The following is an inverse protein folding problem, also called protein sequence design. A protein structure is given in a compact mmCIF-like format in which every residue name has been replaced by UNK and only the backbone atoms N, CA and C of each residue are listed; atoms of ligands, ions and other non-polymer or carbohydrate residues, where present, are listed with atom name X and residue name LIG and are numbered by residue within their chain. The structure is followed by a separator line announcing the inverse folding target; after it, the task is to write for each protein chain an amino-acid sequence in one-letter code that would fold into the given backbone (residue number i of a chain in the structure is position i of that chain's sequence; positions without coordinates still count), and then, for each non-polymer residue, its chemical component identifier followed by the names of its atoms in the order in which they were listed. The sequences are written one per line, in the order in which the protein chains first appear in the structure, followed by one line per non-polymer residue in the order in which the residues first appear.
data_IF_081644605629
#
_entry.id   IF_081644605629
#
_cell.length_a   1.000
_cell.length_b   1.000
_cell.length_c   1.000
_cell.angle_alpha   90.00
_cell.angle_beta   90.00
_cell.angle_gamma   90.00
#
_symmetry.space_group_name_H-M   'P 1'
#
loop_
_entity.id
_entity.type
_entity.pdbx_description
1 polymer ?
#
# COMPACT_ATOMS: atom_id res chain seq x y z
N UNK A 1 3.87 -4.15 -12.72
CA UNK A 1 3.18 -3.17 -12.71
C UNK A 1 1.83 -2.85 -13.36
N UNK A 2 1.69 -4.38 -14.03
CA UNK A 2 0.37 -4.71 -14.52
C UNK A 2 -0.53 -4.49 -13.46
N UNK A 3 -0.64 -5.45 -12.30
CA UNK A 3 -1.12 -6.11 -11.20
C UNK A 3 -1.46 -4.32 -10.34
N UNK A 4 -0.37 -3.56 -10.16
CA UNK A 4 -0.94 -2.59 -9.62
C UNK A 4 -1.59 -1.26 -10.25
N UNK A 5 -1.76 -1.63 -11.66
CA UNK A 5 -2.47 -0.58 -12.43
C UNK A 5 -3.95 -1.46 -12.70
N UNK A 6 -4.19 -2.58 -12.61
CA UNK A 6 -5.53 -3.34 -12.30
C UNK A 6 -5.89 -3.29 -11.12
N UNK A 7 -5.24 -3.15 -9.85
CA UNK A 7 -5.92 -3.12 -8.59
C UNK A 7 -6.66 -1.87 -8.68
N UNK A 8 -6.13 -0.51 -9.05
CA UNK A 8 -6.28 0.75 -9.30
C UNK A 8 -7.59 0.79 -9.97
N UNK A 9 -7.64 0.20 -11.58
CA UNK A 9 -9.00 0.33 -11.96
C UNK A 9 -9.93 -0.08 -11.36
N UNK A 10 -9.79 -1.92 -10.57
CA UNK A 10 -10.70 -2.34 -9.98
C UNK A 10 -11.59 -1.15 -8.81
N UNK A 11 -10.01 -1.00 -7.87
CA UNK A 11 -10.82 -0.06 -6.95
C UNK A 11 -11.72 1.38 -7.17
N UNK A 12 -10.91 2.05 -8.34
CA UNK A 12 -11.76 2.93 -9.04
C UNK A 12 -13.37 2.53 -9.44
N UNK A 13 -13.14 1.18 -10.52
CA UNK A 13 -14.49 0.99 -10.41
C UNK A 13 -15.89 0.57 -9.22
N UNK A 14 -15.11 -0.34 -8.47
CA UNK A 14 -15.67 -0.28 -6.93
C UNK A 14 -16.53 0.86 -6.58
N UNK A 15 -15.55 2.20 -6.62
CA UNK A 15 -16.37 3.00 -6.23
C UNK A 15 -16.43 4.57 -6.60
N UNK A 16 -16.96 3.82 -8.25
CA UNK A 16 -17.35 4.60 -9.76
C UNK A 16 -19.04 4.99 -8.89
N UNK A 17 -19.66 5.52 -10.14
CA UNK A 17 -21.03 5.78 -9.87
C UNK A 17 -21.90 4.09 -9.92
N UNK A 18 -21.50 3.19 -10.39
CA UNK A 18 -22.22 2.41 -10.81
C UNK A 18 -21.48 0.96 -9.84
N UNK A 19 -20.79 1.54 -9.05
CA UNK A 19 -19.82 0.62 -8.02
C UNK A 19 -20.83 0.05 -6.77
N UNK A 20 -19.97 -0.90 -6.03
CA UNK A 20 -20.16 -1.08 -4.82
C UNK A 20 -20.96 -0.07 -3.68
N UNK A 21 -21.90 -0.10 -3.38
CA UNK A 21 -22.80 0.71 -2.67
C UNK A 21 -22.04 1.24 -1.22
N UNK A 22 -21.49 0.01 -0.57
CA UNK A 22 -20.56 -0.33 0.64
C UNK A 22 -19.25 0.75 0.33
N UNK A 23 -18.37 0.45 -0.47
CA UNK A 23 -17.48 1.07 -1.11
C UNK A 23 -17.61 2.52 -1.27
N UNK A 24 -18.21 3.12 -1.90
CA UNK A 24 -18.31 3.95 -2.28
C UNK A 24 -18.72 5.33 -0.96
N UNK A 25 -19.37 4.56 0.17
CA UNK A 25 -19.61 5.22 1.44
C UNK A 25 -18.18 5.31 2.45
N UNK A 26 -17.65 4.79 1.59
CA UNK A 26 -15.98 4.44 2.76
C UNK A 26 -15.44 6.08 2.76
N UNK A 27 -15.06 6.47 3.77
CA UNK A 27 -14.19 7.85 4.09
C UNK A 27 -12.67 7.28 4.69
N UNK A 28 -11.82 8.08 4.68
CA UNK A 28 -10.77 7.52 5.55
C UNK A 28 -10.70 7.54 7.24
N UNK A 29 -11.90 8.16 7.35
CA UNK A 29 -12.22 7.99 8.91
C UNK A 29 -13.04 6.20 9.17
N UNK A 30 -13.83 6.08 8.42
CA UNK A 30 -14.63 5.29 8.38
C UNK A 30 -13.61 3.67 8.46
N UNK A 31 -12.71 4.14 7.57
CA UNK A 31 -11.77 2.78 7.14
C UNK A 31 -10.39 2.78 8.33
N UNK A 32 -10.41 3.29 9.27
CA UNK A 32 -9.44 3.36 10.63
C UNK A 32 -10.12 2.36 11.29
N UNK A 33 -10.91 1.78 11.81
CA UNK A 33 -11.07 0.70 12.35
C UNK A 33 -10.59 -0.70 11.84
N UNK A 34 -10.98 -0.39 10.48
CA UNK A 34 -11.15 -1.88 9.80
C UNK A 34 -9.23 -1.98 9.60
N UNK A 35 -8.49 -1.30 8.83
CA UNK A 35 -6.49 -1.60 8.83
C UNK A 35 -6.25 -1.56 9.83
N UNK A 36 -6.50 -1.25 11.48
CA UNK A 36 -5.91 -1.86 12.81
C UNK A 36 -5.94 -3.63 12.74
N UNK A 37 -7.48 -3.57 12.67
CA UNK A 37 -7.96 -5.33 12.73
C UNK A 37 -7.15 -6.00 11.91
N UNK A 38 -6.60 -5.47 10.53
CA UNK A 38 -5.92 -6.24 9.57
C UNK A 38 -4.51 -6.39 10.15
N UNK A 39 -4.29 -5.24 10.75
CA UNK A 39 -2.50 -5.37 10.98
C UNK A 39 -2.74 -6.14 12.15
N UNK A 40 -3.57 -6.25 13.01
CA UNK A 40 -3.85 -7.14 14.28
C UNK A 40 -3.69 -8.54 13.30
N UNK A 41 -4.32 -9.04 12.45
CA UNK A 41 -4.16 -10.40 12.01
C UNK A 41 -3.21 -10.45 11.25
N UNK A 42 -2.39 -9.37 10.04
CA UNK A 42 -0.88 -9.28 9.90
C UNK A 42 -0.09 -10.22 11.09
N UNK A 43 -0.11 -9.60 12.41
CA UNK A 43 1.13 -9.74 13.20
C UNK A 43 0.57 -10.95 14.02
N UNK A 44 -0.68 -11.89 13.97
CA UNK A 44 -0.75 -12.89 14.57
C UNK A 44 -0.44 -13.97 13.51
N UNK A 45 -0.43 -13.85 12.19
CA UNK A 45 0.00 -14.60 11.03
C UNK A 45 1.54 -15.12 11.13
N UNK A 46 2.15 -13.80 11.46
CA UNK A 46 3.62 -13.56 11.52
C UNK A 46 4.14 -14.75 13.04
N UNK A 47 3.49 -14.16 13.91
CA UNK A 47 3.90 -14.68 15.14
C UNK A 47 3.57 -16.92 14.90
N UNK A 48 2.48 -17.06 13.91
CA UNK A 48 2.11 -18.33 14.07
C UNK A 48 3.44 -19.01 12.88
N UNK A 49 4.01 -18.10 12.32
CA UNK A 49 4.68 -18.50 10.92
C UNK A 49 3.76 -18.85 9.68
N UNK A 50 2.75 -18.80 9.60
CA UNK A 50 1.64 -19.21 8.53
C UNK A 50 1.81 -18.41 7.49
N UNK A 51 2.44 -18.68 6.35
CA UNK A 51 2.69 -18.29 5.36
C UNK A 51 1.69 -18.10 4.26
N UNK A 52 0.61 -18.68 4.48
CA UNK A 52 -0.95 -18.29 3.77
C UNK A 52 -1.77 -17.63 4.62
N UNK A 53 -1.84 -17.43 5.85
CA UNK A 53 -2.19 -16.08 6.31
C UNK A 53 -1.39 -14.72 6.25
N UNK A 54 -0.11 -14.77 6.16
CA UNK A 54 1.03 -14.03 5.85
C UNK A 54 0.18 -13.76 4.72
N UNK A 55 0.35 -13.97 3.65
CA UNK A 55 0.34 -13.54 2.14
C UNK A 55 -1.33 -12.99 2.26
N UNK A 56 -2.41 -13.57 3.01
CA UNK A 56 -3.65 -13.14 2.67
C UNK A 56 -3.81 -11.64 3.53
N UNK A 57 -3.27 -11.89 4.59
CA UNK A 57 -2.90 -10.37 5.19
C UNK A 57 -2.87 -9.36 4.73
N UNK A 58 -1.46 -9.67 4.12
CA UNK A 58 -0.40 -8.62 3.73
C UNK A 58 -1.48 -7.77 2.46
N UNK A 59 -2.32 -8.82 2.09
CA UNK A 59 -3.12 -8.57 0.78
C UNK A 59 -4.02 -7.15 1.14
N UNK A 60 -5.19 -7.48 2.12
CA UNK A 60 -5.76 -6.82 3.18
C UNK A 60 -5.03 -5.55 3.60
N UNK A 61 -3.71 -5.15 4.09
CA UNK A 61 -3.45 -4.39 4.34
C UNK A 61 -3.20 -3.86 3.35
N UNK A 62 -2.78 -4.18 2.51
CA UNK A 62 -2.00 -3.85 0.95
C UNK A 62 -3.73 -2.30 0.26
N UNK A 63 -4.95 -3.42 0.04
CA UNK A 63 -6.37 -2.93 0.23
C UNK A 63 -6.87 -2.12 0.63
N UNK A 64 -6.84 -1.97 2.24
CA UNK A 64 -6.66 -0.46 3.01
C UNK A 64 -6.33 0.69 2.29
N UNK A 65 -4.65 0.67 1.85
CA UNK A 65 -3.51 1.34 1.44
C UNK A 65 -3.86 1.70 -0.22
N UNK A 66 -4.50 1.02 -1.03
CA UNK A 66 -5.11 1.23 -2.30
C UNK A 66 -6.47 2.10 -2.08
N UNK A 67 -7.41 2.01 -1.35
CA UNK A 67 -8.51 2.43 -0.64
C UNK A 67 -8.37 3.61 -0.48
N UNK A 68 -7.15 4.37 0.66
CA UNK A 68 -6.71 5.13 1.09
C UNK A 68 -6.30 6.37 -0.15
N UNK A 69 -5.00 5.86 -1.07
CA UNK A 69 -4.62 5.94 -2.43
C UNK A 69 -6.16 7.00 -3.32
N UNK A 70 -7.16 6.00 -3.41
CA UNK A 70 -8.50 6.31 -4.42
C UNK A 70 -8.91 7.41 -3.63
N UNK A 71 -9.07 7.14 -2.42
CA UNK A 71 -10.04 8.59 -1.61
C UNK A 71 -9.02 9.85 -1.64
N UNK A 72 -8.13 10.09 -1.94
CA UNK A 72 -7.02 10.89 -2.63
C UNK A 72 -7.43 11.31 -3.30
N UNK A 73 -7.07 10.08 -4.33
CA UNK A 73 -7.19 10.44 -5.89
C UNK A 73 -8.80 11.62 -6.44
N UNK A 74 -9.59 10.50 -5.85
CA UNK A 74 -11.16 11.58 -6.04
C UNK A 74 -11.01 12.90 -5.22
N UNK A 75 -10.55 13.01 -4.07
CA UNK A 75 -10.10 14.99 -4.12
C UNK A 75 -8.65 15.35 -4.43
N UNK A 76 -8.32 14.47 -5.57
CA UNK A 76 -7.01 15.35 -6.66
C UNK A 76 -5.81 15.93 -5.79
N UNK A 77 -6.14 14.74 -4.23
CA UNK A 77 -4.79 15.44 -3.54
C UNK A 77 -3.76 14.71 -3.96
N UNK A 78 -2.97 12.93 -4.23
CA UNK A 78 -2.69 12.28 -4.68
C UNK A 78 -3.08 10.89 -4.86
N UNK A 79 -2.51 10.07 -5.60
CA UNK A 79 -2.60 8.32 -6.15
C UNK A 79 -1.86 7.55 -5.53
N UNK A 80 -1.91 6.42 -5.68
CA UNK A 80 -1.14 4.88 -5.13
C UNK A 80 0.51 5.21 -5.73
N UNK A 81 0.66 5.56 -7.11
CA UNK A 81 1.66 6.10 -7.72
C UNK A 81 2.51 7.22 -7.17
N UNK A 82 2.42 8.00 -6.68
CA UNK A 82 2.66 8.66 -6.06
C UNK A 82 3.35 8.16 -4.32
N UNK A 83 2.23 7.39 -3.61
CA UNK A 83 2.94 6.73 -2.54
C UNK A 83 3.85 5.83 -2.80
N UNK A 84 3.89 5.33 -3.79
CA UNK A 84 4.80 3.86 -3.95
C UNK A 84 6.19 5.00 -4.49
N UNK A 85 6.38 5.92 -5.04
CA UNK A 85 7.30 6.69 -5.51
C UNK A 85 7.84 7.18 -4.76
N UNK A 86 7.37 7.82 -3.64
CA UNK A 86 8.02 8.32 -2.13
C UNK A 86 8.45 7.25 -1.34
N UNK A 87 7.57 5.79 -1.73
CA UNK A 87 8.24 4.84 -0.63
C UNK A 87 9.74 4.59 -1.44
N UNK A 88 9.69 4.58 -2.58
CA UNK A 88 11.11 4.12 -3.35
C UNK A 88 11.86 5.26 -3.10
N UNK A 89 11.75 6.58 -3.33
CA UNK A 89 13.12 7.14 -2.78
C UNK A 89 13.51 7.53 -1.71
N UNK A 90 12.34 7.33 -0.90
CA UNK A 90 13.01 6.72 0.52
C UNK A 90 13.72 5.76 0.96
N UNK A 91 13.64 4.63 0.68
CA UNK A 91 14.21 3.26 0.47
C UNK A 91 15.37 3.57 0.04
N UNK A 92 15.85 4.42 -1.58
CA UNK A 92 17.31 4.52 -2.01
C UNK A 92 17.71 5.06 -1.37
N UNK A 93 17.43 6.31 -0.65
CA UNK A 93 18.00 7.57 0.03
C UNK A 93 18.49 7.20 1.66
N UNK A 94 17.77 6.61 1.87
CA UNK A 94 17.71 5.57 3.40
C UNK A 94 19.57 4.63 3.24
N UNK A 95 19.30 3.85 2.17
CA UNK A 95 20.21 2.82 2.06
C UNK A 95 21.49 3.08 0.82
N UNK A 96 22.42 4.79 1.32
CA UNK A 96 23.67 4.75 0.34
C UNK A 96 24.68 3.71 0.04
N UNK A 97 24.21 2.87 1.02
CA UNK A 97 25.50 1.60 1.16
C UNK A 97 24.97 0.50 -0.11
N UNK A 98 23.53 0.72 -0.28
CA UNK A 98 23.43 -0.36 -0.94
C UNK A 98 23.30 0.39 -2.77
N UNK A 99 22.87 1.51 -2.90
CA UNK A 99 22.42 2.10 -4.05
C UNK A 99 22.99 3.47 -4.73
N UNK A 100 24.31 3.37 -3.64
CA UNK A 100 25.43 4.53 -4.67
C UNK A 100 26.05 3.94 -5.40
N UNK A 101 26.31 4.89 -6.49
CA UNK A 101 27.44 4.46 -7.43
C UNK A 101 28.34 4.43 -6.52
N UNK A 102 29.48 3.14 -6.29
CA UNK A 102 30.65 2.79 -6.27
C UNK A 102 32.12 4.34 -6.20
N UNK A 103 32.89 4.50 -5.06
CA UNK A 103 34.06 4.00 -4.15
C UNK A 103 34.37 4.25 -3.33
N UNK A 104 34.30 3.65 -2.10
CA UNK A 104 35.27 4.22 -1.16
C UNK A 104 36.81 4.00 -1.07
N UNK A 105 37.20 4.50 -2.03
CA UNK A 105 39.11 4.26 -1.76
C UNK A 105 38.99 3.51 -0.32
N UNK A 106 39.32 2.00 -0.33
CA UNK A 106 40.06 1.85 0.78
C UNK A 106 41.83 2.75 0.86
N UNK A 107 42.27 3.33 1.96
CA UNK A 107 43.49 4.40 1.77
C UNK A 107 43.86 2.92 2.63
N UNK A 108 45.63 2.80 1.51
CA UNK A 108 46.77 1.32 1.67
C UNK A 108 46.63 1.69 3.82
#
# INVERSE_FOLDING_TARGET
MRETRELTRIMARLRGPRGCPWDRRQTHRSLRPMILEEVYELLEAIDQGDDHALREELGDVLLHILFHAQLARERKAFDFRAVARELAEKLVRRHPHVFGREKLRNPS
#
